data_IF_740302621217
#
_entry.id   IF_740302621217
#
_cell.length_a   1.000
_cell.length_b   1.000
_cell.length_c   1.000
_cell.angle_alpha   90.00
_cell.angle_beta   90.00
_cell.angle_gamma   90.00
#
_symmetry.space_group_name_H-M   'P 1'
#
loop_
_entity.id
_entity.type
_entity.pdbx_description
1 polymer ?
#
# COMPACT_ATOMS: atom_id res chain seq x y z
N UNK A 1 45.70 -20.88 -44.20
CA UNK A 1 45.91 -19.54 -42.98
C UNK A 1 44.93 -18.16 -43.62
N UNK A 2 43.48 -18.81 -43.38
CA UNK A 2 42.26 -18.02 -44.53
C UNK A 2 41.11 -18.54 -43.39
N UNK A 3 40.36 -17.84 -42.68
CA UNK A 3 38.76 -18.38 -42.17
C UNK A 3 38.80 -18.20 -40.70
N UNK A 4 39.05 -17.29 -40.14
CA UNK A 4 38.68 -16.60 -38.97
C UNK A 4 37.92 -15.80 -38.34
N UNK A 5 37.79 -14.79 -39.44
CA UNK A 5 36.95 -13.42 -39.38
C UNK A 5 35.72 -13.31 -40.27
N UNK A 6 34.97 -14.16 -39.78
CA UNK A 6 33.10 -14.64 -40.38
C UNK A 6 32.58 -14.63 -38.93
N UNK A 7 32.13 -13.95 -37.82
CA UNK A 7 31.37 -14.34 -36.44
C UNK A 7 31.29 -13.75 -35.45
N UNK A 8 31.00 -12.58 -35.70
CA UNK A 8 31.32 -11.21 -34.77
C UNK A 8 30.57 -10.06 -34.56
N UNK A 9 28.92 -10.40 -35.55
CA UNK A 9 28.27 -9.02 -35.75
C UNK A 9 26.96 -9.51 -36.04
N UNK A 10 25.83 -9.51 -34.56
CA UNK A 10 24.88 -9.20 -34.97
C UNK A 10 24.41 -9.12 -33.10
N UNK A 11 25.07 -8.39 -32.32
CA UNK A 11 24.92 -8.03 -31.46
C UNK A 11 23.35 -7.36 -31.18
N UNK A 12 22.27 -8.03 -31.09
CA UNK A 12 20.81 -7.79 -30.48
C UNK A 12 21.05 -6.84 -29.41
N UNK A 13 21.60 -5.17 -29.19
CA UNK A 13 21.11 -4.47 -28.36
C UNK A 13 19.08 -4.44 -28.88
N UNK A 14 18.66 -5.36 -27.83
CA UNK A 14 17.15 -4.66 -27.75
C UNK A 14 17.12 -3.15 -27.65
N UNK A 15 16.45 -2.56 -28.66
CA UNK A 15 16.44 -1.46 -28.33
C UNK A 15 14.96 -1.86 -27.73
N UNK A 16 14.97 -0.90 -26.37
CA UNK A 16 13.90 -0.63 -25.75
C UNK A 16 13.26 0.33 -25.73
N UNK A 17 11.97 0.31 -25.95
CA UNK A 17 11.08 1.46 -27.71
C UNK A 17 10.68 2.15 -26.58
N UNK A 18 9.83 1.61 -25.39
CA UNK A 18 8.92 1.85 -24.77
C UNK A 18 8.82 1.86 -23.06
N UNK A 19 8.48 2.60 -22.23
CA UNK A 19 8.29 2.38 -20.87
C UNK A 19 6.57 2.23 -20.58
N UNK A 20 6.22 1.50 -19.77
CA UNK A 20 5.10 0.96 -19.55
C UNK A 20 5.41 1.29 -17.57
N UNK A 21 4.35 2.27 -17.20
CA UNK A 21 4.82 2.45 -15.69
C UNK A 21 3.09 1.48 -14.79
N UNK A 22 3.26 0.92 -14.16
CA UNK A 22 1.85 0.85 -13.23
C UNK A 22 2.26 1.06 -12.33
N UNK A 23 1.46 1.94 -11.52
CA UNK A 23 1.44 2.46 -10.02
C UNK A 23 0.30 1.96 -8.79
N UNK A 24 0.46 2.19 -8.05
CA UNK A 24 -0.47 1.98 -6.79
C UNK A 24 0.17 3.36 -5.75
N UNK A 25 -0.80 4.15 -6.02
CA UNK A 25 -0.81 5.15 -4.91
C UNK A 25 -1.53 5.28 -4.02
N UNK A 26 -1.72 6.06 -2.60
CA UNK A 26 -2.50 6.08 -1.72
C UNK A 26 -2.97 7.98 -1.98
N UNK A 27 -1.85 8.79 -1.25
CA UNK A 27 -1.57 10.00 -1.21
C UNK A 27 -0.82 10.49 -2.32
N UNK A 28 -0.25 10.07 -3.15
CA UNK A 28 0.42 10.87 -4.24
C UNK A 28 1.91 10.56 -4.72
N UNK A 29 2.43 9.77 -3.37
CA UNK A 29 4.22 9.45 -3.35
C UNK A 29 4.57 8.60 -4.79
N UNK A 30 4.27 7.34 -4.29
CA UNK A 30 4.43 6.65 -5.88
C UNK A 30 3.57 7.13 -7.10
N UNK A 31 2.98 8.12 -7.01
CA UNK A 31 2.69 8.58 -8.53
C UNK A 31 4.20 9.40 -8.97
N UNK A 32 4.21 10.52 -7.89
CA UNK A 32 5.13 11.57 -8.07
C UNK A 32 6.09 10.66 -8.49
N UNK A 33 6.72 9.39 -7.67
CA UNK A 33 7.71 8.55 -8.16
C UNK A 33 7.51 7.98 -9.74
N UNK A 34 6.38 7.21 -10.25
CA UNK A 34 6.05 7.13 -11.79
C UNK A 34 6.03 8.39 -12.34
N UNK A 35 6.05 9.80 -12.50
CA UNK A 35 6.25 10.65 -13.27
C UNK A 35 7.09 11.44 -13.45
N UNK A 36 8.32 11.06 -12.29
CA UNK A 36 9.63 11.32 -12.27
C UNK A 36 10.41 10.38 -13.64
N UNK A 37 10.04 9.00 -12.97
CA UNK A 37 10.60 7.79 -13.84
C UNK A 37 10.12 8.37 -15.65
N UNK A 38 8.92 8.42 -15.21
CA UNK A 38 8.13 8.73 -16.97
C UNK A 38 9.18 10.01 -17.39
N UNK A 39 9.27 10.74 -16.79
CA UNK A 39 10.02 11.81 -17.63
C UNK A 39 11.81 12.10 -17.80
N UNK A 40 12.18 11.11 -16.81
CA UNK A 40 12.91 10.53 -17.32
C UNK A 40 13.64 9.50 -18.44
N UNK A 41 12.72 9.21 -18.76
CA UNK A 41 12.63 7.87 -20.31
C UNK A 41 11.80 8.75 -21.37
N UNK A 42 11.39 9.75 -20.89
CA UNK A 42 10.81 10.72 -22.27
C UNK A 42 11.49 11.34 -22.74
N UNK A 43 12.82 11.94 -21.52
CA UNK A 43 14.10 12.32 -22.52
C UNK A 43 14.92 11.76 -22.77
N UNK A 44 15.38 10.32 -22.24
CA UNK A 44 15.69 9.64 -23.18
C UNK A 44 14.88 9.11 -24.37
N UNK A 45 14.19 9.44 -24.39
CA UNK A 45 13.80 8.92 -26.28
C UNK A 45 12.43 7.91 -26.61
N UNK A 46 12.38 7.56 -24.76
CA UNK A 46 11.20 6.66 -24.81
C UNK A 46 10.12 7.26 -24.70
N UNK A 47 9.21 6.09 -25.67
CA UNK A 47 7.43 6.15 -25.29
C UNK A 47 7.40 5.79 -24.43
N UNK A 48 6.35 6.43 -23.57
CA UNK A 48 6.25 6.59 -21.61
C UNK A 48 4.48 6.36 -21.58
N UNK A 49 3.87 5.17 -21.12
CA UNK A 49 2.43 5.12 -20.74
C UNK A 49 2.29 4.85 -18.98
N UNK A 50 1.93 5.52 -18.44
CA UNK A 50 2.01 5.55 -16.96
C UNK A 50 0.19 5.38 -16.61
N UNK A 51 0.10 4.10 -16.31
CA UNK A 51 -1.18 3.87 -15.26
C UNK A 51 -0.96 3.14 -14.37
N UNK A 52 -2.54 3.63 -13.46
CA UNK A 52 -3.17 2.96 -12.09
C UNK A 52 -3.25 1.68 -12.37
N UNK A 53 -3.03 0.92 -11.59
CA UNK A 53 -3.27 -0.69 -11.20
C UNK A 53 -4.37 -0.34 -10.81
N UNK A 54 -5.15 0.46 -10.28
CA UNK A 54 -6.68 0.73 -9.51
C UNK A 54 -7.64 1.71 -10.01
N UNK A 55 -8.89 1.77 -10.73
CA UNK A 55 -9.40 0.55 -10.65
C UNK A 55 -8.82 -0.86 -11.29
N UNK A 56 -8.88 -2.44 -11.00
CA UNK A 56 -8.06 -2.85 -12.08
C UNK A 56 -8.19 -2.77 -13.29
N UNK A 57 -7.15 -2.53 -14.33
CA UNK A 57 -7.32 -2.44 -15.53
C UNK A 57 -8.41 -3.60 -16.17
N UNK A 58 -9.44 -3.07 -16.93
CA UNK A 58 -10.13 -4.41 -17.53
C UNK A 58 -9.38 -5.26 -18.46
N UNK A 59 -9.86 -6.16 -18.63
CA UNK A 59 -9.46 -7.96 -19.01
C UNK A 59 -8.53 -8.27 -20.08
N UNK A 60 -8.39 -7.08 -20.55
CA UNK A 60 -7.10 -6.94 -21.58
C UNK A 60 -5.16 -7.53 -20.62
N UNK A 61 -5.18 -7.34 -19.67
CA UNK A 61 -3.95 -7.08 -18.95
C UNK A 61 -2.84 -6.26 -19.36
N UNK A 62 -1.74 -5.77 -19.21
CA UNK A 62 -0.57 -5.34 -19.35
C UNK A 62 -0.25 -6.01 -20.61
N UNK A 63 -0.54 -4.61 -21.63
CA UNK A 63 0.29 -5.27 -22.98
C UNK A 63 1.57 -4.72 -22.90
N UNK A 64 2.32 -5.76 -22.52
CA UNK A 64 4.01 -5.46 -22.38
C UNK A 64 4.07 -6.68 -23.78
N UNK A 65 4.60 -5.87 -24.89
CA UNK A 65 5.06 -6.34 -26.14
C UNK A 65 6.46 -6.61 -25.60
N UNK A 66 7.04 -7.79 -26.16
CA UNK A 66 8.62 -8.19 -26.44
C UNK A 66 9.51 -6.71 -26.97
N UNK A 67 10.39 -6.30 -26.11
CA UNK A 67 10.94 -5.05 -26.08
C UNK A 67 10.55 -3.88 -25.62
N UNK A 68 9.52 -3.82 -24.24
CA UNK A 68 9.29 -2.49 -23.78
C UNK A 68 9.76 -2.88 -22.48
N UNK A 69 10.06 -1.66 -21.61
CA UNK A 69 10.39 -1.91 -19.87
C UNK A 69 9.54 -1.58 -19.21
N UNK A 70 8.95 -3.09 -18.32
CA UNK A 70 8.44 -2.88 -17.17
C UNK A 70 8.80 -2.26 -16.03
N UNK A 71 7.74 -0.83 -15.20
CA UNK A 71 8.08 -0.38 -14.19
C UNK A 71 6.69 -0.77 -13.22
N UNK A 72 7.26 -1.01 -12.15
CA UNK A 72 6.31 -0.99 -11.10
C UNK A 72 6.59 -0.71 -10.26
N UNK A 73 5.86 0.69 -9.47
CA UNK A 73 5.80 1.83 -8.44
C UNK A 73 4.61 1.69 -7.65
N UNK A 74 5.17 1.81 -6.37
CA UNK A 74 4.06 1.15 -4.60
C UNK A 74 4.60 1.60 -3.93
N UNK A 75 3.65 1.96 -2.78
CA UNK A 75 4.00 2.10 -1.90
C UNK A 75 4.31 1.05 -0.74
N UNK A 76 5.44 1.15 0.38
CA UNK A 76 5.44 0.27 1.50
C UNK A 76 4.59 0.45 2.64
N UNK A 77 3.65 -0.90 3.02
CA UNK A 77 2.81 -1.42 3.66
C UNK A 77 3.27 -2.18 4.95
N UNK A 78 3.77 -1.75 5.98
CA UNK A 78 4.12 -2.58 6.71
C UNK A 78 5.25 -3.13 6.69
N UNK A 79 6.36 -2.57 5.87
CA UNK A 79 7.40 -3.25 5.57
C UNK A 79 7.31 -4.47 4.61
N UNK A 80 6.19 -3.94 3.72
CA UNK A 80 6.51 -5.03 2.40
C UNK A 80 5.18 -4.65 1.37
N UNK A 81 4.88 -5.24 0.67
CA UNK A 81 4.84 -4.98 -0.80
C UNK A 81 3.03 -4.78 -0.30
N UNK A 82 2.01 -3.92 -1.19
CA UNK A 82 0.59 -3.95 -0.60
C UNK A 82 -0.27 -5.06 -1.32
N UNK A 83 -0.92 -5.86 -0.54
CA UNK A 83 -1.71 -6.91 -1.25
C UNK A 83 -2.73 -6.63 -2.56
N UNK A 84 -2.65 -5.59 -2.81
CA UNK A 84 -3.19 -4.91 -4.09
C UNK A 84 -2.18 -4.92 -5.40
N UNK A 85 -0.65 -4.81 -5.00
CA UNK A 85 0.53 -4.95 -5.99
C UNK A 85 0.61 -6.16 -6.09
N UNK A 86 0.38 -7.30 -4.85
CA UNK A 86 1.30 -8.00 -4.84
C UNK A 86 -0.23 -9.48 -5.54
N UNK A 87 -1.04 -9.32 -5.78
CA UNK A 87 -2.35 -9.34 -6.87
C UNK A 87 -1.91 -8.89 -8.04
N UNK A 88 -1.70 -8.11 -8.32
CA UNK A 88 -1.30 -7.08 -10.01
C UNK A 88 -0.55 -8.02 -10.41
N UNK A 89 0.81 -8.15 -9.76
CA UNK A 89 2.27 -8.50 -9.80
C UNK A 89 2.04 -10.05 -10.27
N UNK A 90 0.83 -10.46 -9.46
CA UNK A 90 0.83 -12.65 -10.03
C UNK A 90 0.15 -12.88 -10.70
N UNK A 91 -1.01 -11.39 -11.33
CA UNK A 91 -1.91 -11.53 -12.49
C UNK A 91 -1.09 -11.23 -13.81
N UNK A 92 0.38 -10.69 -14.17
CA UNK A 92 0.94 -10.43 -14.88
C UNK A 92 0.77 -11.59 -15.79
N UNK A 93 1.11 -12.07 -17.23
CA UNK A 93 1.51 -12.80 -18.17
C UNK A 93 3.03 -13.36 -17.54
N UNK A 94 3.30 -14.79 -17.82
CA UNK A 94 4.26 -15.00 -18.04
C UNK A 94 5.45 -14.20 -18.93
N UNK A 95 6.61 -13.91 -19.02
CA UNK A 95 7.42 -13.23 -19.85
C UNK A 95 8.70 -13.90 -20.40
N UNK A 96 9.28 -13.82 -21.82
CA UNK A 96 10.56 -14.35 -21.84
C UNK A 96 11.51 -13.15 -21.89
N UNK A 97 11.94 -12.56 -20.86
CA UNK A 97 13.12 -11.92 -20.40
C UNK A 97 12.62 -10.42 -20.23
N UNK A 98 11.35 -10.01 -20.85
CA UNK A 98 11.08 -8.77 -20.71
C UNK A 98 11.46 -7.81 -19.72
N UNK A 99 12.64 -6.99 -19.83
CA UNK A 99 13.24 -5.79 -18.73
C UNK A 99 12.15 -5.51 -18.08
N UNK A 100 12.51 -5.24 -16.44
CA UNK A 100 11.51 -5.02 -15.65
C UNK A 100 12.40 -3.76 -14.22
N UNK A 101 11.40 -3.31 -14.20
CA UNK A 101 12.33 -2.29 -12.84
C UNK A 101 11.33 -2.74 -11.75
N UNK A 102 11.56 -2.44 -10.37
CA UNK A 102 10.59 -2.11 -9.11
C UNK A 102 11.31 -0.56 -8.61
N UNK A 103 10.03 0.42 -8.06
CA UNK A 103 10.48 1.39 -7.33
C UNK A 103 9.90 1.12 -6.40
N UNK A 104 9.42 1.53 -4.99
CA UNK A 104 9.33 1.57 -3.86
C UNK A 104 9.44 2.87 -3.54
N UNK A 105 8.30 3.36 -2.74
CA UNK A 105 8.27 4.45 -2.36
C UNK A 105 7.64 4.58 -0.64
N UNK A 106 8.69 4.56 0.66
CA UNK A 106 9.01 4.36 2.19
C UNK A 106 8.88 5.77 2.70
N UNK A 107 8.53 5.54 3.74
CA UNK A 107 8.00 6.96 4.75
C UNK A 107 8.78 7.41 5.77
N UNK A 108 9.14 8.32 4.77
CA UNK A 108 9.89 9.53 6.05
C UNK A 108 9.47 10.15 7.45
N UNK A 109 10.20 9.82 8.49
CA UNK A 109 9.75 10.58 9.58
C UNK A 109 10.46 11.54 9.82
N UNK A 110 10.16 12.85 10.46
CA UNK A 110 10.49 13.95 11.18
C UNK A 110 10.56 13.63 12.93
N UNK A 111 11.28 13.75 13.58
CA UNK A 111 11.86 13.41 14.79
C UNK A 111 12.39 14.67 15.14
N UNK A 112 12.04 15.88 16.08
CA UNK A 112 12.79 16.91 16.23
C UNK A 112 13.30 17.55 14.66
N UNK A 113 14.18 17.15 14.43
CA UNK A 113 14.85 18.10 13.51
C UNK A 113 15.66 17.04 12.58
N UNK A 114 15.50 15.84 12.74
CA UNK A 114 16.02 14.96 12.28
C UNK A 114 14.94 13.96 11.15
N UNK A 115 15.50 13.80 10.03
CA UNK A 115 14.86 13.17 8.99
C UNK A 115 15.25 11.83 9.29
N UNK A 116 14.01 10.71 9.64
CA UNK A 116 14.72 9.16 9.70
C UNK A 116 14.15 8.92 8.47
N UNK A 117 14.96 8.07 8.40
CA UNK A 117 14.30 7.36 6.65
C UNK A 117 13.23 6.03 6.89
N UNK A 118 12.43 5.76 6.02
CA UNK A 118 11.55 4.61 5.91
C UNK A 118 12.44 3.05 6.12
N UNK A 119 11.57 2.11 5.90
CA UNK A 119 12.02 1.05 5.68
C UNK A 119 11.14 0.17 5.11
N UNK A 120 11.25 0.01 3.85
CA UNK A 120 10.65 -0.97 2.54
C UNK A 120 9.89 -2.73 3.08
N UNK A 121 11.40 -2.64 3.73
CA UNK A 121 11.55 -4.39 4.11
C UNK A 121 11.30 -5.10 2.81
N UNK A 122 10.68 -5.70 2.87
CA UNK A 122 10.67 -6.85 1.78
C UNK A 122 9.72 -6.30 0.59
N UNK A 123 9.46 -5.30 0.46
CA UNK A 123 8.16 -4.86 -0.87
C UNK A 123 8.65 -4.77 -1.50
N UNK A 124 10.11 -4.41 -1.87
CA UNK A 124 10.54 -4.28 -3.54
C UNK A 124 11.28 -5.73 -3.84
N UNK A 125 11.67 -6.59 -2.98
CA UNK A 125 12.16 -7.45 -3.32
C UNK A 125 11.31 -8.95 -3.59
N UNK A 126 9.88 -8.63 -3.00
CA UNK A 126 8.76 -9.40 -3.21
C UNK A 126 8.37 -9.30 -4.05
N UNK A 127 8.00 -8.27 -4.99
CA UNK A 127 7.94 -7.88 -6.24
C UNK A 127 8.56 -8.38 -7.20
N UNK A 128 9.81 -7.93 -6.96
CA UNK A 128 10.48 -8.59 -7.99
C UNK A 128 11.32 -10.10 -8.41
N UNK A 129 10.81 -10.70 -6.82
CA UNK A 129 11.07 -12.34 -6.86
C UNK A 129 9.29 -12.84 -7.78
N UNK A 130 8.60 -12.46 -7.51
CA UNK A 130 7.20 -12.29 -8.42
C UNK A 130 7.69 -12.34 -9.75
N UNK A 131 8.22 -11.25 -10.20
CA UNK A 131 8.74 -10.95 -11.75
C UNK A 131 9.75 -11.61 -12.14
N UNK A 132 10.51 -12.14 -11.27
CA UNK A 132 12.11 -13.62 -11.77
C UNK A 132 10.97 -14.95 -11.88
N UNK A 133 10.38 -15.07 -11.25
CA UNK A 133 9.63 -16.58 -11.03
C UNK A 133 8.80 -16.52 -12.37
N UNK A 134 8.13 -15.40 -12.61
CA UNK A 134 7.58 -15.35 -13.85
C UNK A 134 8.40 -14.88 -15.34
N UNK A 135 9.27 -14.79 -15.47
CA UNK A 135 10.43 -14.84 -16.48
C UNK A 135 10.67 -13.48 -16.76
N UNK A 136 10.59 -12.65 -16.36
CA UNK A 136 11.28 -10.98 -16.31
C UNK A 136 12.38 -11.14 -16.09
N UNK A 137 13.62 -10.21 -16.90
CA UNK A 137 14.37 -9.41 -16.58
C UNK A 137 14.19 -8.37 -15.50
N UNK A 138 14.53 -8.69 -14.31
CA UNK A 138 14.75 -7.53 -13.29
C UNK A 138 16.28 -6.90 -13.58
N UNK A 139 15.81 -5.80 -14.11
CA UNK A 139 17.29 -4.95 -14.38
C UNK A 139 17.04 -3.89 -12.94
N UNK A 140 16.85 -3.27 -12.35
CA UNK A 140 16.18 -2.64 -11.37
C UNK A 140 15.23 -2.78 -10.02
N UNK A 141 16.08 -2.40 -8.92
CA UNK A 141 15.52 -2.65 -7.34
C UNK A 141 15.61 -1.14 -7.11
N UNK A 142 14.83 -0.28 -6.30
CA UNK A 142 15.48 0.72 -5.75
C UNK A 142 13.96 1.35 -4.59
N UNK A 143 14.45 1.69 -3.62
CA UNK A 143 13.59 1.99 -2.60
C UNK A 143 13.43 3.69 -2.00
N UNK A 144 12.92 4.41 -2.58
CA UNK A 144 13.06 5.98 -2.01
C UNK A 144 12.25 6.52 -0.97
N UNK A 145 13.21 7.85 -0.30
CA UNK A 145 12.50 8.39 0.58
C UNK A 145 11.31 9.40 0.65
N UNK A 146 10.24 9.21 1.09
CA UNK A 146 9.08 10.26 0.31
C UNK A 146 8.37 10.76 1.95
N UNK A 147 7.45 11.34 1.92
CA UNK A 147 7.36 11.77 3.30
C UNK A 147 6.17 10.95 3.85
N UNK A 148 5.93 10.97 5.14
CA UNK A 148 4.94 9.39 5.63
C UNK A 148 3.71 10.38 5.47
N UNK A 149 2.70 9.29 5.01
CA UNK A 149 1.31 9.56 4.79
C UNK A 149 0.59 8.76 5.82
N UNK A 150 1.23 8.01 6.76
CA UNK A 150 0.58 6.89 7.62
C UNK A 150 0.42 8.07 8.82
N UNK A 151 -0.72 8.96 8.64
CA UNK A 151 -0.87 10.49 9.61
C UNK A 151 -2.05 9.53 10.29
N UNK A 152 -1.77 8.49 10.94
CA UNK A 152 -2.99 8.13 11.82
C UNK A 152 -2.27 7.92 13.08
N UNK A 153 -0.81 7.20 13.00
CA UNK A 153 -0.21 7.28 14.32
C UNK A 153 1.03 8.84 14.65
N UNK A 154 1.16 9.44 13.78
CA UNK A 154 2.15 10.66 13.78
C UNK A 154 1.56 11.87 12.78
N UNK A 155 1.61 13.41 12.89
CA UNK A 155 1.20 13.96 12.05
C UNK A 155 1.71 13.85 10.83
N UNK A 156 1.24 14.13 9.45
CA UNK A 156 2.71 14.97 8.35
C UNK A 156 3.35 16.09 8.89
N UNK A 157 4.50 15.99 8.22
CA UNK A 157 6.01 17.05 7.82
C UNK A 157 5.08 18.12 8.15
N UNK A 158 5.81 19.43 7.83
CA UNK A 158 5.94 20.58 7.75
C UNK A 158 6.13 20.90 6.20
N UNK A 159 5.97 22.34 5.54
CA UNK A 159 6.12 22.56 4.22
C UNK A 159 7.67 22.05 3.64
N UNK A 160 8.46 22.66 4.61
CA UNK A 160 9.84 23.02 4.08
C UNK A 160 10.22 21.68 4.22
N UNK A 161 10.15 20.98 5.14
CA UNK A 161 11.05 19.41 5.41
C UNK A 161 10.44 18.62 4.53
N UNK A 162 9.00 18.39 4.19
CA UNK A 162 7.92 17.91 3.02
C UNK A 162 9.15 17.91 1.47
N UNK A 163 8.94 19.52 1.14
CA UNK A 163 9.68 19.86 -0.25
C UNK A 163 11.19 19.10 -0.30
N UNK A 164 12.01 19.43 0.89
CA UNK A 164 13.49 19.02 1.03
C UNK A 164 13.21 17.35 0.59
N UNK A 165 12.95 16.53 1.28
CA UNK A 165 12.64 15.18 1.45
C UNK A 165 11.65 14.84 -0.10
N UNK A 166 10.91 15.62 -0.81
CA UNK A 166 10.62 15.44 -2.19
C UNK A 166 11.51 15.73 -3.31
N UNK A 167 12.26 17.00 -3.33
CA UNK A 167 13.19 17.23 -3.98
C UNK A 167 14.36 16.12 -4.09
N UNK A 168 15.04 15.25 -2.96
CA UNK A 168 15.89 14.50 -2.68
C UNK A 168 15.37 13.43 -3.48
N UNK A 169 13.85 12.97 -3.45
CA UNK A 169 13.74 11.87 -3.60
C UNK A 169 13.67 12.06 -5.34
N UNK A 170 13.39 13.24 -5.89
CA UNK A 170 13.42 13.11 -7.53
C UNK A 170 14.60 12.86 -7.99
N UNK A 171 16.15 13.65 -6.84
CA UNK A 171 16.89 13.33 -7.83
C UNK A 171 17.52 12.43 -8.30
N UNK A 172 17.05 11.22 -6.76
CA UNK A 172 17.62 9.54 -6.56
C UNK A 172 16.44 8.83 -7.66
N UNK A 173 15.42 9.72 -7.67
CA UNK A 173 15.03 8.77 -8.66
C UNK A 173 15.08 8.33 -10.19
N UNK A 174 15.53 9.86 -10.60
CA UNK A 174 16.19 10.23 -11.86
C UNK A 174 16.99 9.19 -11.90
N UNK A 175 18.39 9.58 -11.28
CA UNK A 175 19.54 8.95 -10.79
C UNK A 175 19.79 7.67 -11.06
N UNK A 176 18.47 6.85 -10.36
CA UNK A 176 18.20 5.16 -10.80
C UNK A 176 17.69 5.03 -12.02
N UNK A 177 16.80 5.87 -12.80
CA UNK A 177 16.25 5.50 -14.10
C UNK A 177 17.33 5.18 -14.93
N UNK A 178 17.88 6.84 -15.15
CA UNK A 178 18.62 7.10 -16.73
C UNK A 178 20.33 6.08 -15.84
N UNK A 179 20.37 5.50 -14.56
CA UNK A 179 21.26 4.19 -14.88
C UNK A 179 20.80 3.01 -15.49
N UNK A 180 19.29 2.59 -15.07
CA UNK A 180 18.75 1.43 -15.54
C UNK A 180 18.41 1.48 -17.32
N UNK A 181 18.11 2.87 -18.02
CA UNK A 181 17.84 2.99 -19.31
C UNK A 181 19.06 2.92 -19.45
N UNK A 182 20.31 2.99 -19.32
CA UNK A 182 21.94 3.44 -19.47
C UNK A 182 22.22 1.36 -19.57
N UNK A 183 21.01 0.61 -19.63
CA UNK A 183 21.61 -0.61 -19.48
C UNK A 183 22.37 -1.23 -18.53
N UNK A 184 22.67 -0.67 -17.16
CA UNK A 184 23.07 -1.24 -15.91
C UNK A 184 22.08 -1.84 -15.43
N UNK A 185 22.25 -3.21 -14.40
CA UNK A 185 21.77 -3.49 -13.36
C UNK A 185 21.67 -2.87 -12.39
N UNK A 186 20.64 -2.40 -11.40
CA UNK A 186 21.19 -1.55 -10.24
C UNK A 186 20.37 -2.18 -9.35
N UNK A 187 20.64 -2.69 -8.27
CA UNK A 187 19.76 -3.68 -7.21
C UNK A 187 20.10 -3.26 -6.20
N UNK A 188 19.70 -2.39 -5.46
CA UNK A 188 19.41 -1.75 -3.83
C UNK A 188 18.83 -2.20 -2.81
N UNK A 189 19.11 -2.01 -1.78
CA UNK A 189 18.51 -2.04 -0.35
C UNK A 189 18.95 -3.58 0.05
N UNK A 190 19.25 -4.16 -0.42
CA UNK A 190 19.90 -5.56 0.67
C UNK A 190 19.78 -5.71 2.26
N UNK A 191 20.31 -4.63 2.77
CA UNK A 191 20.19 -4.44 4.24
C UNK A 191 19.07 -4.37 4.34
N UNK A 192 17.86 -3.68 4.18
CA UNK A 192 16.91 -3.14 4.20
C UNK A 192 15.40 -4.59 3.82
N UNK A 193 16.20 -5.28 3.14
CA UNK A 193 15.67 -6.97 2.60
C UNK A 193 15.85 -7.55 3.71
N UNK A 194 17.26 -8.04 4.29
CA UNK A 194 17.36 -8.69 5.71
C UNK A 194 16.59 -8.20 7.00
N UNK A 195 16.11 -7.05 6.95
CA UNK A 195 15.44 -6.48 8.25
C UNK A 195 13.95 -6.73 7.93
N UNK A 196 13.52 -6.44 6.32
CA UNK A 196 12.01 -6.94 6.44
C UNK A 196 12.20 -8.30 6.14
N UNK A 197 13.23 -9.53 5.96
CA UNK A 197 13.16 -10.93 6.20
C UNK A 197 12.72 -11.08 7.71
N UNK A 198 13.53 -10.93 8.82
CA UNK A 198 13.38 -10.42 10.35
C UNK A 198 11.83 -9.77 10.32
N UNK A 199 11.50 -8.90 9.97
CA UNK A 199 10.11 -8.41 10.12
C UNK A 199 9.17 -8.99 9.32
N UNK A 200 9.36 -10.51 8.62
CA UNK A 200 8.38 -10.89 7.48
C UNK A 200 7.43 -11.61 8.58
N UNK A 201 7.42 -12.52 9.75
CA UNK A 201 6.06 -12.48 10.43
C UNK A 201 4.99 -10.94 10.78
N UNK A 202 5.05 -10.22 11.11
CA UNK A 202 4.68 -8.69 11.30
C UNK A 202 3.70 -8.35 9.70
N UNK A 203 4.87 -8.37 9.24
CA UNK A 203 4.78 -8.03 7.60
C UNK A 203 3.42 -9.00 7.27
N UNK A 204 3.45 -10.27 7.25
CA UNK A 204 2.14 -11.62 7.06
C UNK A 204 1.22 -10.96 8.11
N UNK A 205 1.30 -11.27 9.51
CA UNK A 205 0.52 -10.73 10.29
C UNK A 205 -0.52 -8.72 10.18
N UNK A 206 -0.13 -8.23 9.54
CA UNK A 206 -0.09 -7.09 9.07
C UNK A 206 -1.20 -7.55 7.92
N UNK A 207 -0.82 -8.01 6.70
CA UNK A 207 -1.88 -8.52 5.32
C UNK A 207 -2.98 -9.08 5.68
N UNK A 208 -2.87 -10.18 6.31
CA UNK A 208 -3.75 -11.06 7.10
C UNK A 208 -4.81 -10.87 8.37
N UNK A 209 -4.15 -9.69 9.23
CA UNK A 209 -5.27 -9.59 10.00
C UNK A 209 -5.41 -8.10 10.58
N UNK A 210 -3.81 -7.12 10.75
CA UNK A 210 -3.69 -5.66 11.07
C UNK A 210 -4.42 -5.13 10.17
N UNK A 211 -4.25 -4.80 8.66
CA UNK A 211 -4.64 -4.32 7.48
C UNK A 211 -6.37 -4.17 8.36
N UNK A 212 -7.14 -5.55 8.00
CA UNK A 212 -8.45 -5.54 8.61
C UNK A 212 -9.13 -4.94 9.91
N UNK A 213 -8.22 -5.42 10.85
CA UNK A 213 -8.43 -4.45 12.32
C UNK A 213 -8.38 -3.07 12.15
N UNK A 214 -7.18 -2.28 11.83
CA UNK A 214 -7.40 -1.07 11.33
C UNK A 214 -8.07 -0.13 10.64
N UNK A 215 -8.62 -1.02 9.39
CA UNK A 215 -9.76 -0.63 8.01
C UNK A 215 -11.44 -0.17 9.63
N UNK A 216 -11.28 -1.12 10.61
CA UNK A 216 -12.63 -0.93 11.30
C UNK A 216 -11.90 -0.03 12.88
N UNK A 217 -11.27 0.87 12.87
CA UNK A 217 -10.84 1.93 13.53
C UNK A 217 -11.31 3.15 12.83
N UNK A 218 -11.80 3.45 11.58
CA UNK A 218 -11.73 4.51 10.89
C UNK A 218 -13.38 4.84 11.02
N UNK A 219 -13.20 6.07 11.40
CA UNK A 219 -14.65 6.91 11.42
C UNK A 219 -14.79 8.37 10.45
N UNK A 220 -15.93 8.59 10.85
CA UNK A 220 -16.76 9.83 10.69
C UNK A 220 -16.62 10.58 12.00
N UNK A 221 -16.35 12.08 12.16
CA UNK A 221 -16.34 12.81 13.10
C UNK A 221 -17.76 13.99 12.89
N UNK A 222 -18.53 14.57 13.63
CA UNK A 222 -19.47 15.55 13.34
C UNK A 222 -19.45 16.44 11.99
N UNK A 223 -17.99 16.54 11.54
CA UNK A 223 -17.58 17.76 10.27
C UNK A 223 -17.66 17.14 8.50
N UNK A 224 -18.74 15.42 9.23
CA UNK A 224 -18.95 15.36 8.04
C UNK A 224 -20.88 15.59 7.32
N UNK A 225 -20.11 15.99 6.02
CA UNK A 225 -21.34 16.37 5.47
C UNK A 225 -22.30 15.82 4.16
N UNK A 226 -21.82 13.89 4.64
CA UNK A 226 -22.33 13.24 3.70
C UNK A 226 -22.52 12.88 2.43
N UNK A 227 -21.17 14.00 1.75
CA UNK A 227 -21.24 14.32 -0.14
C UNK A 227 -20.36 12.95 -0.51
N UNK A 228 -20.33 11.44 0.89
CA UNK A 228 -19.96 10.56 -0.23
C UNK A 228 -18.46 10.37 -1.13
N UNK A 229 -17.53 11.79 -1.35
CA UNK A 229 -16.81 11.67 -2.35
C UNK A 229 -15.26 10.26 -1.77
N UNK A 230 -15.34 10.05 -0.42
CA UNK A 230 -14.55 9.07 0.76
C UNK A 230 -15.03 7.79 -0.13
N UNK A 231 -16.14 7.28 -0.73
CA UNK A 231 -16.50 6.11 -1.16
C UNK A 231 -16.07 5.69 -2.41
N UNK A 232 -16.47 7.10 -3.65
CA UNK A 232 -16.23 7.34 -5.19
C UNK A 232 -14.82 7.14 -5.13
N UNK A 233 -14.20 7.73 -4.73
CA UNK A 233 -12.59 7.63 -4.82
C UNK A 233 -11.66 6.75 -4.31
N UNK A 234 -12.61 5.70 -3.39
CA UNK A 234 -11.88 4.47 -2.75
C UNK A 234 -11.00 3.82 -3.74
N UNK A 235 -9.77 3.76 -4.06
CA UNK A 235 -9.52 2.78 -5.27
C UNK A 235 -9.73 1.03 -4.98
N UNK A 236 -10.16 0.94 -3.65
CA UNK A 236 -10.08 -0.70 -3.32
C UNK A 236 -12.16 -0.70 -3.57
N UNK A 237 -12.58 0.45 -3.33
CA UNK A 237 -14.43 -0.06 -3.66
C UNK A 237 -14.44 -0.13 -1.46
N UNK A 238 -13.62 0.14 -0.95
CA UNK A 238 -13.76 -0.32 0.34
C UNK A 238 -14.95 0.49 1.50
N UNK A 239 -15.07 1.13 1.15
CA UNK A 239 -15.66 1.86 2.23
C UNK A 239 -17.67 1.99 1.19
N UNK A 240 -18.43 2.08 1.88
CA UNK A 240 -20.20 2.17 1.88
C UNK A 240 -20.78 2.92 2.64
N UNK A 241 -21.33 3.81 1.70
CA UNK A 241 -21.93 4.84 2.80
C UNK A 241 -23.62 4.26 3.04
N UNK A 242 -23.72 4.37 4.45
CA UNK A 242 -24.52 3.80 5.52
C UNK A 242 -25.14 4.51 6.57
N UNK A 243 -26.29 4.68 6.19
CA UNK A 243 -27.49 5.01 7.78
C UNK A 243 -28.31 6.19 6.67
N UNK A 244 -29.02 7.31 7.53
CA UNK A 244 -29.57 8.41 7.35
C UNK A 244 -29.24 9.51 8.45
N UNK A 245 -28.30 10.90 8.01
CA UNK A 245 -27.93 10.83 6.65
C UNK A 245 -26.95 9.91 6.94
N UNK A 246 -26.08 9.36 5.54
CA UNK A 246 -25.43 8.37 4.89
C UNK A 246 -24.24 8.34 5.36
N UNK A 247 -23.67 7.86 6.24
CA UNK A 247 -22.23 7.98 6.81
C UNK A 247 -21.37 6.93 6.17
N UNK A 248 -19.60 6.75 5.88
CA UNK A 248 -18.64 6.42 5.66
C UNK A 248 -18.83 4.66 6.77
N UNK A 249 -18.62 3.76 5.88
CA UNK A 249 -18.35 2.48 6.89
C UNK A 249 -17.39 1.73 6.27
N UNK A 250 -16.56 1.40 6.78
CA UNK A 250 -15.21 1.03 6.27
C UNK A 250 -15.46 -0.73 6.05
N UNK A 251 -15.22 -1.25 5.03
CA UNK A 251 -15.05 -2.81 4.82
C UNK A 251 -13.59 -3.32 5.23
N UNK A 252 -13.64 -4.39 4.96
CA UNK A 252 -12.72 -5.42 4.83
C UNK A 252 -11.56 -5.27 3.63
N UNK A 253 -12.08 -4.70 2.70
CA UNK A 253 -10.89 -4.37 1.21
C UNK A 253 -10.14 -3.07 1.87
N UNK A 254 -10.23 -2.42 2.29
CA UNK A 254 -9.13 -1.39 2.91
C UNK A 254 -7.70 -1.94 3.00
N UNK A 255 -6.77 -0.82 1.88
CA UNK A 255 -5.58 -1.29 2.16
C UNK A 255 -4.93 0.02 2.98
N UNK A 256 -5.44 0.48 4.07
CA UNK A 256 -4.85 1.45 4.73
C UNK A 256 -4.19 2.71 3.83
N UNK A 257 -4.74 2.85 2.95
CA UNK A 257 -3.72 3.89 1.81
C UNK A 257 -4.01 5.24 2.25
N UNK A 258 -4.39 5.29 3.08
CA UNK A 258 -5.01 6.73 3.82
C UNK A 258 -5.39 8.28 2.73
N UNK A 259 -5.82 7.69 1.38
CA UNK A 259 -6.63 8.47 0.42
C UNK A 259 -7.43 9.33 1.15
N UNK A 260 -8.59 8.36 1.73
CA UNK A 260 -10.06 8.63 2.11
C UNK A 260 -9.51 9.83 3.30
N UNK A 261 -8.82 9.72 4.21
CA UNK A 261 -8.34 10.70 5.29
C UNK A 261 -7.58 11.94 4.19
N UNK A 262 -6.80 11.74 3.11
CA UNK A 262 -6.31 12.89 3.19
C UNK A 262 -6.81 14.30 2.05
N UNK A 263 -7.52 13.06 1.41
CA UNK A 263 -8.78 14.27 0.34
C UNK A 263 -10.18 14.58 1.25
N UNK A 264 -10.72 14.31 2.55
CA UNK A 264 -11.56 14.56 2.85
C UNK A 264 -11.67 16.38 3.13
N UNK A 265 -12.86 16.82 1.89
CA UNK A 265 -13.00 18.38 1.79
C UNK A 265 -13.32 18.66 2.89
N UNK A 266 -13.82 18.02 4.29
CA UNK A 266 -14.31 18.49 5.45
C UNK A 266 -13.31 18.02 6.99
N UNK A 267 -12.30 17.73 6.08
CA UNK A 267 -11.46 17.00 7.29
C UNK A 267 -12.29 15.96 8.15
N UNK A 268 -13.26 15.08 7.96
CA UNK A 268 -14.31 14.46 8.59
C UNK A 268 -13.68 12.70 9.17
N UNK A 269 -13.02 12.32 7.97
CA UNK A 269 -12.39 11.12 8.67
C UNK A 269 -10.92 11.17 9.17
N UNK A 270 -11.26 9.97 10.60
CA UNK A 270 -10.33 10.10 11.96
C UNK A 270 -10.48 8.28 11.64
N UNK A 271 -9.10 8.31 13.34
CA UNK A 271 -9.43 7.05 13.22
C UNK A 271 -8.94 6.93 14.95
N UNK A 272 -10.26 6.32 15.17
CA UNK A 272 -10.44 6.01 17.11
C UNK A 272 -8.93 5.01 17.69
N UNK A 273 -8.59 5.90 18.51
CA UNK A 273 -7.61 4.91 19.41
C UNK A 273 -8.50 4.35 20.64
N UNK A 274 -9.19 5.27 21.08
CA UNK A 274 -10.25 4.95 22.36
C UNK A 274 -10.73 3.71 22.05
N UNK A 275 -11.89 3.87 20.59
CA UNK A 275 -12.35 2.62 20.20
C UNK A 275 -11.33 1.28 19.85
N UNK A 276 -9.95 1.93 19.63
CA UNK A 276 -9.30 0.60 19.28
C UNK A 276 -9.05 -0.07 20.49
N UNK A 277 -8.79 0.44 21.56
CA UNK A 277 -8.54 -0.14 23.01
C UNK A 277 -9.83 -0.71 23.40
N UNK A 278 -10.96 -0.48 23.34
CA UNK A 278 -12.18 -1.01 23.91
C UNK A 278 -12.60 -2.38 23.04
N UNK A 279 -12.59 -2.01 21.19
CA UNK A 279 -12.61 -3.44 19.99
C UNK A 279 -11.89 -4.32 20.57
N UNK A 280 -9.80 -4.17 21.09
CA UNK A 280 -8.93 -5.09 21.18
C UNK A 280 -9.87 -5.75 22.50
N UNK A 281 -9.91 -4.90 23.80
CA UNK A 281 -10.72 -5.57 25.10
C UNK A 281 -11.64 -6.37 24.57
N UNK A 282 -12.91 -5.71 23.64
CA UNK A 282 -14.12 -6.87 23.87
C UNK A 282 -13.94 -7.67 22.20
N UNK A 283 -12.67 -7.85 21.76
CA UNK A 283 -12.26 -8.70 20.60
C UNK A 283 -11.63 -9.71 21.32
N UNK A 284 -10.81 -9.38 22.49
CA UNK A 284 -9.56 -10.12 23.24
C UNK A 284 -9.76 -10.84 24.54
N UNK A 285 -11.44 -10.09 25.41
CA UNK A 285 -11.49 -10.42 26.56
C UNK A 285 -12.71 -12.08 25.87
N UNK A 286 -12.67 -12.85 25.97
CA UNK A 286 -12.37 -14.01 27.07
C UNK A 286 -13.90 -13.81 27.15
N UNK A 287 -15.12 -13.65 26.68
CA UNK A 287 -16.33 -14.28 26.55
C UNK A 287 -16.92 -15.49 25.96
N UNK A 288 -16.25 -15.24 24.41
CA UNK A 288 -16.55 -16.63 23.73
C UNK A 288 -14.91 -17.34 23.73
N UNK A 289 -13.59 -16.82 24.08
CA UNK A 289 -12.21 -17.58 24.33
C UNK A 289 -12.71 -18.83 25.68
N UNK A 290 -14.19 -17.97 26.67
CA UNK A 290 -14.18 -18.86 27.60
C UNK A 290 -15.32 -19.75 27.27
N UNK A 291 -16.32 -19.30 26.53
CA UNK A 291 -17.65 -20.75 26.41
C UNK A 291 -16.71 -21.35 25.10
N UNK A 292 -15.96 -21.20 24.35
CA UNK A 292 -15.75 -22.29 23.75
C UNK A 292 -14.27 -23.18 24.38
N UNK A 293 -13.23 -22.35 25.40
CA UNK A 293 -12.70 -23.13 26.12
C UNK A 293 -13.55 -24.14 27.22
N UNK A 294 -14.81 -23.86 27.37
CA UNK A 294 -15.56 -24.41 29.04
C UNK A 294 -16.09 -25.58 27.80
N UNK A 295 -17.22 -24.88 26.98
CA UNK A 295 -17.20 -26.09 25.83
C UNK A 295 -16.13 -26.91 25.63
N UNK A 296 -15.35 -26.90 25.11
CA UNK A 296 -13.90 -27.75 24.87
C UNK A 296 -13.87 -28.58 25.96
N UNK A 297 -13.95 -28.73 26.98
CA UNK A 297 -13.77 -29.53 28.41
C UNK A 297 -14.74 -30.72 28.31
N UNK A 298 -15.93 -30.17 27.78
CA UNK A 298 -17.22 -31.65 27.37
C UNK A 298 -16.92 -31.95 26.71
N UNK A 299 -16.45 -31.81 25.55
CA UNK A 299 -16.48 -32.23 24.22
C UNK A 299 -14.51 -32.46 23.60
N UNK A 300 -14.07 -34.05 24.01
CA UNK A 300 -12.70 -34.45 23.28
C UNK A 300 -12.10 -34.10 22.20
N UNK A 301 -12.86 -34.19 20.63
CA UNK A 301 -13.02 -33.94 19.79
C UNK A 301 -12.58 -31.75 19.39
N UNK A 302 -13.37 -31.37 20.28
CA UNK A 302 -13.61 -30.64 20.26
C UNK A 302 -11.96 -29.69 21.11
N UNK A 303 -11.17 -30.30 22.00
CA UNK A 303 -10.11 -30.37 22.48
C UNK A 303 -8.82 -30.59 21.18
N UNK A 304 -9.14 -31.29 20.19
CA UNK A 304 -8.26 -32.15 19.25
C UNK A 304 -8.14 -30.66 18.24
N UNK A 305 -9.53 -30.51 18.10
CA UNK A 305 -9.87 -29.29 16.97
C UNK A 305 -9.07 -28.07 17.27
N UNK A 306 -8.99 -27.46 18.78
CA UNK A 306 -8.47 -26.24 19.57
C UNK A 306 -6.96 -26.01 19.00
N UNK A 307 -5.79 -27.24 19.03
CA UNK A 307 -5.13 -27.82 18.62
C UNK A 307 -3.98 -27.53 17.32
N UNK A 308 -5.10 -27.90 16.64
CA UNK A 308 -4.53 -27.45 14.77
C UNK A 308 -4.94 -26.45 14.41
N UNK A 309 -4.52 -26.84 12.94
CA UNK A 309 -4.56 -24.96 12.06
C UNK A 309 -6.74 -25.14 11.87
N UNK A 310 -7.72 -26.27 12.19
CA UNK A 310 -8.85 -25.68 12.18
C UNK A 310 -9.15 -25.31 12.76
N UNK A 311 -8.67 -25.28 14.45
CA UNK A 311 -8.94 -24.33 15.64
C UNK A 311 -8.57 -22.92 15.27
N UNK A 312 -7.13 -22.61 15.13
CA UNK A 312 -6.38 -21.42 14.35
C UNK A 312 -7.12 -20.28 13.63
N UNK A 313 -7.90 -21.37 12.31
CA UNK A 313 -8.66 -21.11 11.29
C UNK A 313 -9.69 -20.60 12.14
N UNK A 314 -10.57 -21.21 12.78
CA UNK A 314 -11.74 -21.23 13.50
C UNK A 314 -11.30 -19.55 14.48
N UNK A 315 -10.67 -19.58 15.16
CA UNK A 315 -9.87 -18.23 16.34
C UNK A 315 -10.10 -17.21 15.09
N UNK A 316 -9.53 -17.10 13.83
CA UNK A 316 -9.12 -16.44 12.90
C UNK A 316 -10.98 -15.67 12.39
N UNK A 317 -11.37 -16.63 12.37
CA UNK A 317 -12.70 -16.38 11.30
C UNK A 317 -13.71 -15.78 12.32
N UNK A 318 -13.62 -16.40 13.89
CA UNK A 318 -14.26 -15.49 14.84
C UNK A 318 -13.57 -14.37 14.71
N UNK A 319 -12.19 -14.20 15.41
CA UNK A 319 -11.94 -12.43 15.14
C UNK A 319 -12.61 -11.68 14.32
N UNK A 320 -12.13 -12.09 12.98
CA UNK A 320 -13.13 -11.32 12.04
C UNK A 320 -14.67 -10.80 12.07
N UNK A 321 -15.08 -11.65 12.73
CA UNK A 321 -16.52 -11.55 12.56
C UNK A 321 -17.07 -10.93 14.01
N UNK A 322 -16.17 -10.80 15.05
CA UNK A 322 -16.54 -10.22 16.48
C UNK A 322 -15.91 -8.82 16.11
N UNK A 323 -15.05 -8.42 15.30
CA UNK A 323 -14.28 -7.22 15.29
C UNK A 323 -15.39 -6.69 14.24
N UNK A 324 -16.17 -7.13 13.20
CA UNK A 324 -17.33 -6.33 11.80
C UNK A 324 -18.92 -6.30 13.25
N UNK A 325 -19.00 -7.37 14.11
CA UNK A 325 -19.92 -6.95 14.77
C UNK A 325 -19.84 -5.92 15.72
N UNK A 326 -18.69 -5.98 16.46
CA UNK A 326 -18.09 -4.24 17.29
C UNK A 326 -18.54 -3.59 16.69
N UNK A 327 -17.80 -3.36 15.47
CA UNK A 327 -17.27 -2.29 14.20
C UNK A 327 -18.98 -1.75 13.94
N UNK A 328 -19.86 -3.05 13.62
CA UNK A 328 -21.44 -1.91 13.47
C UNK A 328 -21.66 -1.90 14.60
N UNK A 329 -21.68 -2.05 15.83
CA UNK A 329 -22.16 -1.42 17.02
C UNK A 329 -21.93 -0.02 17.49
N UNK A 330 -20.62 0.05 16.78
CA UNK A 330 -19.70 1.23 17.29
C UNK A 330 -20.08 2.33 16.08
N UNK A 331 -20.24 1.96 14.71
CA UNK A 331 -20.72 2.74 13.58
C UNK A 331 -22.32 3.24 13.75
N UNK A 332 -23.21 2.24 14.43
CA UNK A 332 -24.76 3.06 15.01
C UNK A 332 -24.32 4.16 15.99
N UNK A 333 -23.58 4.02 17.02
CA UNK A 333 -23.52 4.58 18.05
C UNK A 333 -23.00 5.88 17.84
N UNK A 334 -21.92 5.85 17.24
CA UNK A 334 -21.67 7.18 16.69
C UNK A 334 -22.61 8.27 15.96
N UNK A 335 -23.16 7.75 15.67
CA UNK A 335 -24.53 8.89 15.01
C UNK A 335 -25.21 9.45 16.46
N UNK A 336 -24.98 8.85 17.55
CA UNK A 336 -25.20 9.91 18.98
C UNK A 336 -24.28 10.61 19.06
N UNK A 337 -24.21 12.39 18.84
CA UNK A 337 -23.96 13.15 18.42
C UNK A 337 -22.97 13.15 19.93
N UNK A 338 -23.12 12.85 21.48
CA UNK A 338 -22.15 12.88 22.42
C UNK A 338 -21.31 11.65 22.18
N UNK A 339 -21.24 10.91 21.89
CA UNK A 339 -20.72 9.64 21.75
C UNK A 339 -20.14 9.89 20.33
N UNK A 340 -20.44 10.51 19.34
CA UNK A 340 -19.10 10.83 17.94
C UNK A 340 -18.27 11.97 18.86
N UNK A 341 -18.40 12.63 19.81
CA UNK A 341 -17.77 13.96 20.61
C UNK A 341 -16.73 13.29 21.03
N UNK A 342 -17.13 12.37 21.78
CA UNK A 342 -16.33 11.59 22.85
C UNK A 342 -14.95 11.01 21.72
N UNK A 343 -15.26 10.03 20.90
CA UNK A 343 -14.23 9.69 20.09
C UNK A 343 -13.55 10.28 19.74
N UNK A 344 -14.20 11.80 19.13
CA UNK A 344 -13.13 12.70 18.15
C UNK A 344 -12.17 13.41 19.27
N UNK A 345 -12.88 13.77 20.30
CA UNK A 345 -11.87 14.27 21.28
C UNK A 345 -10.53 13.33 22.27
N UNK A 346 -10.32 12.44 22.18
CA UNK A 346 -9.85 11.14 22.45
C UNK A 346 -8.76 10.42 21.51
N UNK A 347 -8.51 11.14 20.45
CA UNK A 347 -8.18 10.56 19.35
C UNK A 347 -7.19 11.61 18.93
N UNK A 348 -5.66 11.44 18.79
CA UNK A 348 -5.15 12.52 18.29
C UNK A 348 -5.09 12.90 16.85
N UNK A 349 -5.91 12.08 16.25
CA UNK A 349 -5.64 11.95 14.60
C UNK A 349 -6.58 13.25 14.65
N UNK A 350 -7.08 13.93 15.31
CA UNK A 350 -8.09 15.05 14.87
C UNK A 350 -7.01 16.23 14.79
N UNK A 351 -5.92 16.07 14.86
CA UNK A 351 -4.88 17.59 15.46
C UNK A 351 -3.70 17.02 14.42
N UNK A 352 -3.61 16.09 14.15
CA UNK A 352 -3.06 15.51 13.03
C UNK A 352 -3.15 16.02 11.39
N UNK A 353 -1.92 16.55 11.54
CA UNK A 353 -2.00 17.71 9.61
C UNK A 353 -2.35 16.38 8.67
N UNK A 354 -2.67 16.10 7.96
CA UNK A 354 -3.16 15.72 6.80
C UNK A 354 -1.94 15.88 5.64
N UNK A 355 -1.50 14.77 4.75
CA UNK A 355 -0.19 14.22 4.04
C UNK A 355 -1.29 15.00 2.81
N UNK A 356 -0.84 15.23 1.85
CA UNK A 356 -0.93 15.29 0.21
C UNK A 356 0.38 15.25 -0.14
N UNK A 357 0.92 14.28 -1.31
CA UNK A 357 1.78 14.78 -2.14
C UNK A 357 2.16 16.10 -3.13
N UNK A 358 3.06 17.03 -2.60
CA UNK A 358 3.15 18.10 -3.45
C UNK A 358 2.54 18.42 -5.04
N UNK A 359 1.54 19.04 -5.65
CA UNK A 359 1.36 18.84 -6.77
C UNK A 359 0.36 17.76 -7.14
N UNK A 360 0.01 17.20 -6.53
CA UNK A 360 -0.68 16.01 -6.65
C UNK A 360 -2.43 16.43 -6.27
N UNK A 361 -3.17 16.14 -7.19
CA UNK A 361 -4.55 16.66 -6.75
C UNK A 361 -5.32 15.08 -6.33
N UNK A 362 -6.07 15.19 -6.13
CA UNK A 362 -7.57 14.08 -6.27
C UNK A 362 -8.05 13.59 -7.56
N UNK A 363 -7.77 14.63 -8.53
CA UNK A 363 -8.34 14.31 -10.01
C UNK A 363 -7.31 13.19 -10.50
N UNK A 364 -6.02 13.75 -10.09
CA UNK A 364 -4.64 12.52 -10.49
C UNK A 364 -4.75 11.47 -10.16
N UNK A 365 -5.37 11.07 -8.89
CA UNK A 365 -5.00 9.73 -8.58
C UNK A 365 -6.50 8.71 -8.99
N UNK A 366 -6.92 9.46 -9.77
CA UNK A 366 -8.12 8.49 -10.59
C UNK A 366 -7.66 7.87 -11.84
N UNK A 367 -6.31 7.74 -12.15
CA UNK A 367 -5.81 7.02 -13.18
C UNK A 367 -6.36 7.13 -14.81
N UNK A 368 -6.36 8.14 -15.26
CA UNK A 368 -6.61 8.58 -16.56
C UNK A 368 -5.96 9.57 -17.21
N UNK A 369 -4.35 9.49 -17.13
CA UNK A 369 -3.26 9.89 -18.07
C UNK A 369 -3.26 9.45 -19.24
#
# INVERSE_FOLDING_TARGET
>A
MENWLAGAEAGRRHVMSRLQVYYLTGTGNSLLAARWLAAAARAAGFGVAVRSIVPAPSSDGPDAQPGDLLALCLPTHAFTAPWAMIRFALGLPPSRGTPALVLVTRGTLLVGRVLIPGLEGTAAYLIAGILRVKGYDVRGVHAVDMPSNWTIVHPAMSVEPTERVVGQAEVEVTAFVQSVLAGRRRLDGQVRLALGLALAPVSLLYNILGRFRLAKLNFATRACNSCGRCARECPHGAIRMRGRPPRPFWTYDCQGCMRCRSYCPTEAIETSYSFGALASFLTGSSALAFLVGEAARHVPAARALNRGWLGRLATYAYGLGAMALVYRAFHAAIRVPAVNRFFALTTPTTRFRRYRAPGVSAADLRGDE
#
